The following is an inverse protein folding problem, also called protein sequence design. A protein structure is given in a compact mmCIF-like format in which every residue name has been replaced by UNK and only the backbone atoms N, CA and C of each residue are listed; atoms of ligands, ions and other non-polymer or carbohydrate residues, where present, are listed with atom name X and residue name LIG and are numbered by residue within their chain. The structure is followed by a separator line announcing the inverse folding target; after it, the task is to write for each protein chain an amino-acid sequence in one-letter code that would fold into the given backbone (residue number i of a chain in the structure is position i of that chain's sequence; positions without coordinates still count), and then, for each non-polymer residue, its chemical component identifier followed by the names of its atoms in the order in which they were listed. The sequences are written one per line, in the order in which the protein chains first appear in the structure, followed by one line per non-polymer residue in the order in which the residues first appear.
data_IF_871808258650
#
_entry.id   IF_871808258650
#
_cell.length_a   1.000
_cell.length_b   1.000
_cell.length_c   1.000
_cell.angle_alpha   90.00
_cell.angle_beta   90.00
_cell.angle_gamma   90.00
#
_symmetry.space_group_name_H-M   'P 1'
#
loop_
_entity.id
_entity.type
_entity.pdbx_description
1 polymer ?
#
# COMPACT_ATOMS: atom_id res chain seq x y z
N UNK A 1 0.95 -6.27 -4.47
CA UNK A 1 1.14 -7.19 -3.97
C UNK A 1 -0.21 -8.10 -3.99
N UNK A 2 -0.41 -9.56 -3.44
CA UNK A 2 -1.43 -10.62 -3.74
C UNK A 2 -2.33 -10.54 -2.48
N UNK A 3 -2.32 -9.30 -1.62
CA UNK A 3 -3.43 -9.16 -0.53
C UNK A 3 -4.40 -7.90 -1.06
N UNK A 4 -4.18 -7.98 -2.28
CA UNK A 4 -5.51 -6.94 -2.80
C UNK A 4 -6.26 -7.45 -3.88
N UNK A 5 -7.21 -6.62 -3.96
CA UNK A 5 -8.79 -7.25 -4.29
C UNK A 5 -9.09 -5.49 -5.28
N UNK A 6 -9.14 -5.38 -6.45
CA UNK A 6 -9.56 -5.06 -7.27
C UNK A 6 -10.81 -4.81 -7.12
N UNK A 7 -11.95 -3.38 -7.31
CA UNK A 7 -13.24 -3.41 -7.17
C UNK A 7 -13.56 -2.61 -8.22
N UNK A 8 -12.56 -1.37 -8.75
CA UNK A 8 -12.99 -0.77 -9.71
C UNK A 8 -12.24 -0.38 -10.84
N UNK A 9 -12.11 0.39 -11.47
CA UNK A 9 -11.30 1.05 -12.93
C UNK A 9 -10.02 1.40 -11.86
N UNK A 10 -8.66 1.01 -12.33
CA UNK A 10 -7.54 1.76 -11.34
C UNK A 10 -6.33 2.60 -12.64
N UNK A 11 -7.03 2.73 -13.79
CA UNK A 11 -6.38 3.70 -15.08
C UNK A 11 -5.82 4.67 -14.54
N UNK A 12 -6.39 5.89 -13.38
CA UNK A 12 -5.98 6.61 -12.92
C UNK A 12 -4.84 6.41 -11.82
N UNK A 13 -4.22 4.87 -10.93
CA UNK A 13 -3.57 5.02 -10.85
C UNK A 13 -1.87 4.90 -11.60
N UNK A 14 -2.44 4.58 -12.96
CA UNK A 14 -1.49 4.31 -14.01
C UNK A 14 -0.85 5.82 -14.50
N UNK A 15 -1.71 6.80 -14.51
CA UNK A 15 -1.57 7.93 -15.14
C UNK A 15 -1.14 8.86 -13.72
N UNK A 16 -1.28 8.48 -12.25
CA UNK A 16 -0.92 9.50 -11.49
C UNK A 16 0.72 9.91 -11.17
N UNK A 17 0.70 11.59 -10.96
CA UNK A 17 1.84 11.90 -11.38
C UNK A 17 2.67 11.88 -12.35
N UNK A 18 3.85 12.08 -12.39
CA UNK A 18 4.55 12.37 -13.92
C UNK A 18 5.08 10.86 -14.19
N UNK A 19 5.43 10.73 -15.32
CA UNK A 19 5.71 9.27 -15.94
C UNK A 19 7.11 8.73 -15.30
N UNK A 20 7.75 9.04 -14.26
CA UNK A 20 9.34 8.94 -13.79
C UNK A 20 8.76 9.29 -12.07
N UNK A 21 7.79 9.23 -11.42
CA UNK A 21 7.28 9.10 -10.20
C UNK A 21 7.47 7.72 -9.55
N UNK A 22 7.40 8.06 -8.36
CA UNK A 22 7.25 6.52 -7.64
C UNK A 22 6.29 6.89 -6.65
N UNK A 23 4.67 6.64 -6.86
CA UNK A 23 3.61 6.52 -6.16
C UNK A 23 3.04 5.00 -5.14
N UNK A 24 2.52 5.75 -4.24
CA UNK A 24 2.45 4.45 -3.13
C UNK A 24 1.36 5.02 -2.29
N UNK A 25 0.84 4.48 -1.99
CA UNK A 25 -0.41 4.95 -0.67
C UNK A 25 0.02 4.92 0.72
N UNK A 26 -0.70 5.19 1.80
CA UNK A 26 -0.37 5.77 3.01
C UNK A 26 -0.73 5.07 3.39
N UNK A 27 0.18 4.41 4.82
CA UNK A 27 -0.45 3.72 5.83
C UNK A 27 -1.88 3.59 6.22
N UNK A 28 -2.45 2.83 6.31
CA UNK A 28 -3.89 2.57 7.12
C UNK A 28 -3.94 3.35 8.25
N UNK A 29 -2.76 2.72 9.45
CA UNK A 29 -2.22 3.55 10.52
C UNK A 29 -1.60 5.11 10.63
N UNK A 30 -2.42 5.99 10.35
CA UNK A 30 -1.92 7.47 10.19
C UNK A 30 -0.64 8.02 10.99
N UNK A 31 -0.91 7.26 12.46
CA UNK A 31 -0.15 7.75 13.31
C UNK A 31 1.28 6.99 13.36
N UNK A 32 1.77 5.99 12.13
CA UNK A 32 2.98 5.45 11.42
C UNK A 32 3.34 6.63 11.11
N UNK A 33 4.70 6.63 10.53
CA UNK A 33 5.41 7.91 8.90
C UNK A 33 6.09 6.60 8.15
N UNK A 34 5.16 5.46 8.23
CA UNK A 34 5.72 4.29 7.30
C UNK A 34 3.90 4.38 6.09
N UNK A 35 5.02 4.29 4.95
CA UNK A 35 3.90 4.53 3.93
C UNK A 35 3.37 2.29 3.74
N UNK A 36 2.71 2.24 2.86
CA UNK A 36 2.03 1.00 2.70
C UNK A 36 2.69 0.35 1.37
N UNK A 37 3.12 -0.37 1.38
CA UNK A 37 3.81 -0.86 0.45
C UNK A 37 2.91 -2.20 -1.07
N UNK A 38 1.38 -2.34 -0.31
CA UNK A 38 0.56 -2.88 -1.22
C UNK A 38 0.33 -2.48 -2.74
N UNK A 39 0.38 -1.32 -2.69
CA UNK A 39 0.06 -0.51 -3.95
C UNK A 39 1.18 0.34 -4.35
N UNK A 40 1.70 0.17 -5.50
CA UNK A 40 2.80 0.85 -6.04
C UNK A 40 3.13 1.26 -7.20
N UNK A 41 3.56 2.25 -7.47
CA UNK A 41 3.46 2.80 -9.17
C UNK A 41 4.74 2.97 -9.65
N UNK A 42 5.71 2.64 -9.94
CA UNK A 42 6.85 3.25 -10.22
C UNK A 42 7.70 2.36 -12.11
N UNK A 43 8.21 3.21 -12.49
CA UNK A 43 9.17 2.54 -13.83
C UNK A 43 10.80 1.84 -13.29
N UNK A 44 10.70 1.28 -14.28
CA UNK A 44 12.30 0.51 -13.84
C UNK A 44 13.46 1.89 -13.66
N UNK A 45 13.71 3.06 -14.16
CA UNK A 45 14.42 3.90 -13.95
C UNK A 45 14.16 4.43 -12.71
N UNK A 46 13.18 4.76 -12.47
CA UNK A 46 12.67 5.18 -10.70
C UNK A 46 13.12 4.76 -9.86
N UNK A 47 12.78 2.90 -10.13
CA UNK A 47 13.03 2.21 -8.29
C UNK A 47 14.52 1.68 -8.54
N UNK A 48 15.24 1.85 -9.57
CA UNK A 48 16.50 1.83 -9.85
C UNK A 48 17.36 3.20 -8.94
N UNK A 49 16.80 4.14 -9.46
CA UNK A 49 17.85 5.11 -8.45
C UNK A 49 16.89 5.70 -7.20
N UNK A 50 15.82 5.53 -7.16
CA UNK A 50 15.06 5.86 -5.75
C UNK A 50 15.51 4.58 -4.56
N UNK A 51 15.26 3.50 -4.86
CA UNK A 51 15.20 1.94 -4.20
C UNK A 51 16.54 1.38 -3.97
N UNK A 52 16.99 0.80 -5.07
CA UNK A 52 17.83 -0.32 -5.33
C UNK A 52 19.22 0.56 -5.24
N UNK A 53 19.69 1.72 -6.20
CA UNK A 53 20.90 2.23 -5.54
C UNK A 53 21.29 2.74 -4.27
N UNK A 54 20.09 3.11 -3.57
CA UNK A 54 20.05 3.75 -2.26
C UNK A 54 19.88 2.35 -1.22
N UNK A 55 19.79 1.12 -1.95
CA UNK A 55 19.91 -0.14 -1.29
C UNK A 55 21.36 -0.85 -1.04
N UNK A 56 21.62 -0.77 -2.47
CA UNK A 56 23.10 -0.83 -2.66
C UNK A 56 24.31 -0.31 -1.58
N UNK A 57 23.89 1.17 -1.57
CA UNK A 57 24.50 2.08 -0.84
C UNK A 57 24.46 2.02 0.68
N UNK A 58 23.33 1.51 0.99
CA UNK A 58 23.25 1.31 2.66
C UNK A 58 22.85 -0.20 3.13
N UNK A 59 23.01 -0.95 2.44
CA UNK A 59 22.70 -2.24 2.33
C UNK A 59 23.05 -2.64 4.05
N UNK A 60 24.17 -2.34 4.98
CA UNK A 60 24.28 -2.77 6.38
C UNK A 60 23.56 -1.95 7.19
N UNK A 61 22.91 -1.38 7.04
CA UNK A 61 21.98 -0.63 7.81
C UNK A 61 20.19 -0.61 7.14
N UNK A 62 19.89 -0.90 6.09
CA UNK A 62 18.48 -0.92 5.39
C UNK A 62 18.29 -2.84 5.67
N UNK A 63 19.10 -3.55 5.58
CA UNK A 63 18.47 -4.70 5.71
C UNK A 63 18.54 -5.36 7.43
N UNK A 64 18.67 -4.48 8.52
CA UNK A 64 18.28 -4.48 9.89
C UNK A 64 16.55 -3.96 9.92
N UNK A 65 16.25 -3.76 9.00
CA UNK A 65 14.96 -2.73 8.98
C UNK A 65 13.68 -3.93 9.06
N UNK A 66 12.59 -3.99 9.94
CA UNK A 66 11.51 -4.79 9.73
C UNK A 66 10.62 -5.26 8.39
N UNK A 67 10.45 -4.50 7.55
CA UNK A 67 10.40 -4.37 5.86
C UNK A 67 10.65 -3.90 4.67
N UNK A 68 9.88 -4.28 3.68
CA UNK A 68 10.11 -3.48 2.70
C UNK A 68 9.42 -2.02 2.42
N UNK A 69 8.44 -1.91 3.70
CA UNK A 69 7.88 -0.49 3.09
C UNK A 69 8.17 0.36 4.30
N UNK A 70 9.15 0.12 5.46
CA UNK A 70 9.87 0.56 6.34
C UNK A 70 11.01 1.34 5.36
N UNK A 71 11.72 0.04 4.48
CA UNK A 71 12.81 0.75 3.62
C UNK A 71 12.42 1.67 3.01
N UNK A 72 11.21 1.58 2.09
CA UNK A 72 11.07 2.05 1.19
C UNK A 72 10.63 3.68 2.11
N UNK A 73 9.56 3.95 2.73
CA UNK A 73 9.27 5.19 3.44
C UNK A 73 10.67 5.69 3.74
N UNK A 74 11.71 5.41 4.56
CA UNK A 74 12.36 6.40 4.84
C UNK A 74 13.37 6.83 3.59
N UNK A 75 13.64 5.70 2.46
CA UNK A 75 14.29 6.46 1.10
C UNK A 75 13.72 7.11 0.23
N UNK A 76 12.20 7.21 0.55
CA UNK A 76 11.40 7.48 -0.50
C UNK A 76 10.61 9.36 0.35
N UNK A 77 10.82 9.31 1.50
CA UNK A 77 10.34 10.41 2.44
C UNK A 77 10.54 11.66 1.80
N UNK A 78 11.63 12.00 1.51
CA UNK A 78 12.26 13.38 0.69
C UNK A 78 12.62 13.84 -0.76
N UNK A 79 12.54 12.57 -1.30
CA UNK A 79 12.55 12.14 -2.70
C UNK A 79 11.19 12.89 -3.58
N UNK A 80 11.81 14.55 -4.70
CA UNK A 80 11.14 15.08 -5.20
C UNK A 80 10.16 14.18 -5.92
N UNK A 81 10.60 13.13 -6.22
CA UNK A 81 9.80 12.17 -7.40
C UNK A 81 8.93 11.28 -6.90
N UNK A 82 8.48 11.33 -5.73
CA UNK A 82 7.91 10.27 -4.74
C UNK A 82 6.35 11.16 -4.66
N UNK A 83 5.50 10.51 -5.00
CA UNK A 83 4.16 10.62 -4.88
C UNK A 83 3.42 9.89 -4.03
N UNK A 84 2.19 10.11 -3.36
CA UNK A 84 1.02 9.45 -2.51
C UNK A 84 -0.35 9.78 -3.71
N UNK A 85 -0.62 8.20 -3.64
CA UNK A 85 -1.78 8.15 -4.48
C UNK A 85 -3.34 8.98 -3.49
N UNK A 86 -4.07 9.50 -3.94
CA UNK A 86 -5.03 9.70 -3.05
C UNK A 86 -5.51 9.07 -2.39
N UNK A 87 -5.73 9.32 -0.91
CA UNK A 87 -6.52 8.56 0.31
C UNK A 87 -7.83 7.87 -0.03
N UNK A 88 -8.88 8.10 -0.96
CA UNK A 88 -9.75 7.48 -1.17
C UNK A 88 -9.98 6.57 -1.98
N UNK A 89 -8.84 6.20 -3.15
CA UNK A 89 -8.18 5.26 -3.85
C UNK A 89 -8.06 3.75 -3.33
N UNK A 90 -7.52 3.64 -2.40
CA UNK A 90 -7.60 2.81 -1.13
C UNK A 90 -8.22 2.44 0.09
N UNK A 91 -8.64 1.23 0.58
CA UNK A 91 -8.81 1.05 1.94
C UNK A 91 -8.27 0.03 2.46
N UNK A 92 -8.32 -0.42 4.09
CA UNK A 92 -7.98 -1.35 4.31
C UNK A 92 -9.49 -2.49 4.33
N UNK A 93 -9.42 -3.64 4.15
CA UNK A 93 -10.54 -4.16 4.17
C UNK A 93 -10.94 -4.51 5.94
N UNK A 94 -9.91 -4.61 6.11
CA UNK A 94 -10.14 -5.01 7.75
C UNK A 94 -10.17 -3.75 8.68
N UNK A 95 -10.35 -2.45 8.52
CA UNK A 95 -10.22 -1.54 9.46
C UNK A 95 -10.84 -0.50 8.88
N UNK A 96 -12.25 0.00 9.81
CA UNK A 96 -12.98 0.85 9.48
C UNK A 96 -12.24 1.91 9.11
N UNK A 97 -11.43 3.17 9.60
CA UNK A 97 -11.20 4.13 8.74
C UNK A 97 -9.40 4.13 8.82
N UNK A 98 -8.51 4.80 8.40
CA UNK A 98 -6.87 5.32 8.80
C UNK A 98 -6.77 5.53 9.87
N UNK A 99 -8.06 7.05 9.84
CA UNK A 99 -7.62 7.31 11.23
C UNK A 99 -7.73 6.44 12.65
N UNK A 100 -8.59 5.49 12.95
CA UNK A 100 -8.36 4.85 14.43
C UNK A 100 -8.83 3.20 14.07
N UNK A 101 -7.12 2.90 13.43
CA UNK A 101 -7.04 1.48 13.45
C UNK A 101 -7.70 0.76 14.61
N UNK A 102 -8.51 -0.45 14.80
CA UNK A 102 -9.00 -1.25 15.74
C UNK A 102 -8.08 -2.20 15.74
N UNK A 103 -6.62 -2.32 17.40
CA UNK A 103 -5.98 -3.16 17.43
C UNK A 103 -6.68 -4.02 17.96
N UNK A 104 -7.73 -4.02 18.48
CA UNK A 104 -8.25 -5.30 19.00
C UNK A 104 -9.02 -6.20 18.38
N UNK A 105 -8.05 -7.78 18.36
CA UNK A 105 -8.23 -8.38 17.57
C UNK A 105 -9.29 -9.38 16.93
N UNK A 106 -10.89 -8.84 17.69
CA UNK A 106 -12.06 -9.46 17.44
C UNK A 106 -13.19 -9.32 16.89
N UNK A 107 -12.74 -7.93 15.93
CA UNK A 107 -13.65 -7.47 15.58
C UNK A 107 -13.32 -6.92 14.17
N UNK A 108 -12.80 -7.50 12.96
CA UNK A 108 -12.84 -7.16 11.61
C UNK A 108 -14.18 -6.60 11.18
N UNK A 109 -13.95 -5.77 10.96
CA UNK A 109 -15.57 -5.08 10.07
C UNK A 109 -16.15 -5.58 8.39
N UNK A 110 -14.98 -6.08 7.96
CA UNK A 110 -14.80 -6.46 6.47
C UNK A 110 -16.04 -5.96 5.39
N UNK A 111 -16.19 -4.38 6.42
CA UNK A 111 -17.19 -3.51 5.10
C UNK A 111 -16.38 -3.19 4.19
N UNK A 112 -17.42 -3.54 2.49
CA UNK A 112 -16.87 -2.49 1.34
C UNK A 112 -16.83 -1.36 1.59
N UNK A 113 -15.27 -0.51 1.48
CA UNK A 113 -15.01 0.75 1.36
C UNK A 113 -15.81 0.92 0.24
N UNK A 114 -15.59 2.66 -0.33
CA UNK A 114 -15.77 2.95 -1.38
C UNK A 114 -14.46 3.28 -2.00
N UNK A 115 -13.07 3.01 -1.74
CA UNK A 115 -12.54 2.64 -2.89
C UNK A 115 -12.05 2.47 -3.98
N UNK A 116 -10.97 2.51 -4.64
CA UNK A 116 -11.15 1.32 -5.80
C UNK A 116 -9.99 -0.05 -5.52
N UNK A 117 -9.45 -0.06 -4.61
CA UNK A 117 -8.80 -1.12 -4.06
C UNK A 117 -8.78 -1.56 -2.78
N UNK A 118 -9.16 -2.21 -2.34
CA UNK A 118 -9.14 -3.11 -0.92
C UNK A 118 -8.08 -3.66 -0.63
N UNK A 119 -7.36 -3.61 0.57
CA UNK A 119 -6.16 -3.88 1.07
C UNK A 119 -6.39 -5.06 2.10
N UNK A 120 -6.04 -6.20 2.12
CA UNK A 120 -6.20 -6.94 3.01
C UNK A 120 -4.58 -6.89 3.71
N UNK A 121 -3.90 -6.84 4.69
CA UNK A 121 -3.26 -6.97 5.88
C UNK A 121 -3.30 -8.38 6.70
N UNK A 122 -1.95 -8.78 6.61
CA UNK A 122 -2.67 -10.47 7.51
C UNK A 122 -3.42 -11.41 7.51
N UNK A 123 -4.17 -12.30 7.81
CA UNK A 123 -5.59 -12.87 7.54
C UNK A 123 -6.29 -12.35 8.22
N UNK A 124 -8.38 -13.15 7.66
CA UNK A 124 -7.80 -13.39 6.19
C UNK A 124 -7.04 -13.01 5.13
N UNK A 125 -6.81 -13.70 4.64
CA UNK A 125 -6.42 -13.67 3.00
C UNK A 125 -7.56 -13.15 1.83
N UNK A 126 -7.81 -12.06 0.98
CA UNK A 126 -9.17 -12.74 -0.15
C UNK A 126 -9.09 -13.99 -0.50
N UNK A 127 -8.90 -14.93 -0.60
CA UNK A 127 -9.28 -16.11 -0.83
C UNK A 127 -9.47 -17.01 0.04
N UNK A 128 -9.74 -16.58 1.68
CA UNK A 128 -9.97 -17.18 2.27
C UNK A 128 -11.13 -16.34 3.02
N UNK A 129 -11.45 -14.78 2.82
CA UNK A 129 -12.78 -14.26 3.17
C UNK A 129 -13.64 -14.73 2.57
N UNK A 130 -14.96 -14.83 3.67
CA UNK A 130 -16.39 -15.18 3.08
C UNK A 130 -17.28 -13.93 2.94
N UNK A 131 -16.79 -13.33 3.16
CA UNK A 131 -17.23 -11.46 2.78
C UNK A 131 -17.64 -11.89 1.06
N UNK A 132 -18.74 -11.52 0.68
CA UNK A 132 -19.68 -11.93 -0.98
C UNK A 132 -18.92 -10.80 -1.51
N UNK A 133 -18.37 -9.66 -0.90
CA UNK A 133 -18.38 -8.49 -2.23
C UNK A 133 -16.90 -8.84 -2.58
N UNK A 134 -16.05 -9.31 -1.46
CA UNK A 134 -14.49 -10.20 -1.64
C UNK A 134 -14.92 -11.45 -3.06
N UNK A 135 -15.81 -12.24 -2.39
CA UNK A 135 -16.15 -13.48 -3.68
C UNK A 135 -16.38 -13.11 -4.98
N UNK A 136 -17.36 -11.99 -4.92
CA UNK A 136 -17.53 -11.58 -6.32
C UNK A 136 -16.43 -10.90 -6.92
N UNK A 137 -14.92 -10.17 -6.53
CA UNK A 137 -14.67 -9.73 -7.11
C UNK A 137 -12.92 -10.35 -7.24
N UNK A 138 -12.66 -10.95 -6.37
CA UNK A 138 -12.03 -11.86 -6.39
C UNK A 138 -11.96 -13.35 -7.03
N UNK A 139 -11.57 -12.99 -8.26
CA UNK A 139 -11.63 -14.45 -9.46
C UNK A 139 -10.54 -14.60 -9.97
#
# INVERSE_FOLDING_TARGET
DLDVVILENIDDMFTHGEPDTFSIINNFNLSTKIFNSSIMKFNNKTATNIIWNAWLQNRNELQRMPGDQDVISKLASNNPKFRIFPDEWSFSAKWFSRQKPRFHKTEWTFERGTGKVAVFHGKPDPHNCDQEWVKNAWK
#
